data_IF_661195306656
#
_entry.id   IF_661195306656
#
_cell.length_a   1.000
_cell.length_b   1.000
_cell.length_c   1.000
_cell.angle_alpha   90.00
_cell.angle_beta   90.00
_cell.angle_gamma   90.00
#
_symmetry.space_group_name_H-M   'P 1'
#
loop_
_entity.id
_entity.type
_entity.pdbx_description
1 polymer ?
#
# COMPACT_ATOMS: atom_id res chain seq x y z
N UNK A 1 -3.88 25.42 -11.41
CA UNK A 1 -3.30 25.33 -10.40
C UNK A 1 -2.46 24.05 -10.76
N UNK A 2 -1.27 24.40 -10.48
CA UNK A 2 -0.35 23.43 -10.85
C UNK A 2 -0.02 22.56 -9.43
N UNK A 3 0.01 21.25 -9.00
CA UNK A 3 -0.10 20.81 -7.92
C UNK A 3 1.48 20.21 -8.35
N UNK A 4 1.89 19.72 -6.72
CA UNK A 4 3.41 19.03 -7.25
C UNK A 4 3.25 17.96 -8.11
N UNK A 5 2.13 17.20 -8.67
CA UNK A 5 2.92 16.28 -9.73
C UNK A 5 2.41 16.51 -11.19
N UNK A 6 2.11 18.32 -11.11
CA UNK A 6 2.13 18.89 -12.68
C UNK A 6 0.47 19.44 -12.64
N UNK A 7 -0.11 19.57 -14.11
CA UNK A 7 -1.11 19.96 -13.90
C UNK A 7 -1.85 18.96 -14.40
N UNK A 8 -2.86 18.71 -13.80
CA UNK A 8 -3.90 17.59 -14.18
C UNK A 8 -4.51 17.19 -15.46
N UNK A 9 -4.31 16.20 -15.95
CA UNK A 9 -4.53 15.19 -17.34
C UNK A 9 -5.92 15.47 -16.98
N UNK A 10 -6.36 15.24 -16.13
CA UNK A 10 -7.77 14.63 -15.99
C UNK A 10 -8.44 14.60 -14.88
N UNK A 11 -9.43 14.78 -14.56
CA UNK A 11 -10.36 15.08 -13.38
C UNK A 11 -11.61 14.60 -12.92
N UNK A 12 -12.18 13.35 -12.75
CA UNK A 12 -13.70 12.75 -12.53
C UNK A 12 -13.76 12.97 -11.37
N UNK A 13 -15.01 13.42 -10.94
CA UNK A 13 -15.74 14.24 -9.79
C UNK A 13 -16.74 13.10 -9.51
N UNK A 14 -16.74 11.98 -8.60
CA UNK A 14 -18.22 11.27 -7.98
C UNK A 14 -18.37 11.95 -7.09
N UNK A 15 -19.99 12.55 -6.70
CA UNK A 15 -19.65 13.34 -5.82
C UNK A 15 -18.40 13.85 -4.95
N UNK A 16 -18.14 13.65 -3.68
CA UNK A 16 -17.14 13.65 -2.86
C UNK A 16 -16.06 13.36 -3.48
N UNK A 17 -16.28 12.09 -3.95
CA UNK A 17 -15.11 11.31 -4.47
C UNK A 17 -14.05 11.97 -5.78
N UNK A 18 -12.90 12.16 -5.49
CA UNK A 18 -12.53 13.02 -6.88
C UNK A 18 -11.28 11.66 -7.67
N UNK A 19 -11.34 11.59 -8.11
CA UNK A 19 -9.80 10.88 -9.07
C UNK A 19 -9.52 11.74 -10.23
N UNK A 20 -8.04 12.00 -9.98
CA UNK A 20 -7.54 12.76 -10.49
C UNK A 20 -6.13 12.22 -11.00
N UNK A 21 -5.78 12.41 -12.02
CA UNK A 21 -4.75 12.31 -12.73
C UNK A 21 -3.56 13.31 -13.31
N UNK A 22 -2.73 13.18 -13.00
CA UNK A 22 -1.17 13.81 -13.25
C UNK A 22 -0.63 12.94 -13.66
N UNK A 23 0.52 13.79 -14.25
CA UNK A 23 1.74 13.16 -15.57
C UNK A 23 2.22 12.13 -14.22
N UNK A 24 2.19 11.88 -13.04
CA UNK A 24 3.04 11.55 -11.72
C UNK A 24 2.10 10.19 -11.55
N UNK A 25 1.05 10.32 -10.53
CA UNK A 25 -0.20 9.41 -10.31
C UNK A 25 -0.83 8.39 -11.65
N UNK A 26 -0.30 9.05 -12.84
CA UNK A 26 -0.60 8.17 -14.70
C UNK A 26 0.77 7.15 -14.53
N UNK A 27 1.67 7.80 -14.05
CA UNK A 27 2.95 6.57 -14.03
C UNK A 27 2.90 5.65 -13.43
N UNK A 28 2.66 6.29 -12.15
CA UNK A 28 2.38 5.26 -10.67
C UNK A 28 1.22 3.94 -11.00
N UNK A 29 0.20 4.38 -11.42
CA UNK A 29 -1.01 3.72 -12.29
C UNK A 29 -0.48 2.62 -13.27
N UNK A 30 0.04 3.26 -14.24
CA UNK A 30 0.31 1.77 -14.88
C UNK A 30 1.50 1.19 -14.64
N UNK A 31 2.02 1.49 -13.63
CA UNK A 31 2.96 0.53 -13.23
C UNK A 31 2.72 -0.51 -12.01
N UNK A 32 1.64 0.13 -11.27
CA UNK A 32 0.55 -0.82 -10.52
C UNK A 32 -0.56 -2.08 -11.36
N UNK A 33 -0.76 -1.34 -12.46
CA UNK A 33 -1.51 -2.10 -12.92
C UNK A 33 -0.58 -2.96 -13.90
N UNK A 34 0.29 -2.72 -14.57
CA UNK A 34 1.01 -3.74 -14.69
C UNK A 34 1.60 -4.95 -14.39
N UNK A 35 2.29 -4.65 -12.98
CA UNK A 35 2.47 -5.67 -12.20
C UNK A 35 1.31 -6.48 -11.95
N UNK A 36 -0.27 -5.59 -11.59
CA UNK A 36 -1.21 -6.57 -11.20
C UNK A 36 -1.39 -7.39 -12.42
N UNK A 37 -1.43 -7.08 -13.89
CA UNK A 37 -1.83 -7.89 -15.26
C UNK A 37 -0.35 -9.20 -15.09
N UNK A 38 0.54 -8.63 -14.79
CA UNK A 38 1.72 -9.93 -14.84
C UNK A 38 1.77 -11.01 -13.45
N UNK A 39 0.50 -10.69 -12.14
CA UNK A 39 0.20 -11.55 -11.24
C UNK A 39 -1.00 -12.29 -11.81
N UNK A 40 -1.76 -11.41 -12.63
CA UNK A 40 -3.14 -12.21 -13.04
C UNK A 40 -2.16 -13.68 -14.05
N UNK A 41 -1.23 -12.77 -14.80
CA UNK A 41 -0.74 -13.90 -16.11
C UNK A 41 0.12 -15.09 -15.75
N UNK A 42 0.25 -14.67 -14.35
CA UNK A 42 1.77 -16.00 -13.82
C UNK A 42 1.42 -17.19 -13.62
N UNK A 43 1.95 -18.15 -13.58
CA UNK A 43 1.89 -19.54 -13.42
C UNK A 43 2.40 -19.82 -11.89
N UNK A 44 1.31 -19.71 -10.79
CA UNK A 44 2.31 -20.14 -9.19
C UNK A 44 2.83 -21.69 -9.31
N UNK A 45 3.94 -21.55 -8.78
CA UNK A 45 4.60 -22.79 -8.32
C UNK A 45 3.99 -23.37 -6.89
N UNK A 46 3.58 -24.63 -7.12
CA UNK A 46 2.74 -25.37 -6.23
C UNK A 46 4.47 -25.58 -5.07
N UNK A 47 5.47 -25.66 -5.12
CA UNK A 47 6.26 -25.94 -4.45
C UNK A 47 7.16 -25.01 -3.91
N UNK A 48 6.66 -24.37 -2.74
CA UNK A 48 7.62 -23.86 -2.34
C UNK A 48 8.61 -23.93 -1.35
N UNK A 49 9.76 -23.14 -1.29
CA UNK A 49 10.82 -23.68 -0.45
C UNK A 49 10.78 -22.45 0.90
N UNK A 50 10.77 -22.68 2.19
CA UNK A 50 10.40 -21.94 2.94
C UNK A 50 12.12 -21.70 3.78
N UNK A 51 12.94 -20.40 3.94
CA UNK A 51 13.74 -20.41 4.43
C UNK A 51 13.64 -20.70 5.83
N UNK A 52 14.37 -21.31 6.94
CA UNK A 52 14.23 -21.12 8.49
C UNK A 52 15.90 -20.48 8.65
N UNK A 53 16.14 -19.37 8.77
CA UNK A 53 17.38 -18.99 8.66
C UNK A 53 18.27 -18.88 7.89
N UNK A 54 19.72 -19.36 7.87
CA UNK A 54 21.15 -19.20 6.82
C UNK A 54 20.79 -20.11 6.21
N UNK A 55 20.80 -21.44 6.36
CA UNK A 55 21.01 -22.89 5.58
C UNK A 55 19.96 -23.95 5.99
N UNK A 56 18.76 -23.54 6.56
CA UNK A 56 17.33 -24.70 6.67
C UNK A 56 16.42 -24.04 6.21
N UNK A 57 16.19 -25.09 4.94
CA UNK A 57 15.08 -24.97 4.00
C UNK A 57 13.85 -26.15 4.54
N UNK A 58 12.72 -25.61 4.12
CA UNK A 58 11.68 -26.95 4.12
C UNK A 58 10.67 -26.22 2.80
N UNK A 59 11.08 -27.30 1.80
CA UNK A 59 9.34 -27.57 1.10
C UNK A 59 8.24 -27.58 1.25
N UNK A 60 7.96 -26.72 1.02
CA UNK A 60 6.02 -27.16 1.24
C UNK A 60 5.22 -27.32 0.15
N UNK A 61 4.35 -28.37 -0.22
CA UNK A 61 3.52 -28.00 -1.02
C UNK A 61 1.74 -27.41 -1.12
N UNK A 62 1.61 -26.43 -1.96
CA UNK A 62 0.75 -25.74 -1.21
C UNK A 62 -0.78 -26.11 -1.64
N UNK A 63 -1.29 -26.39 -1.64
CA UNK A 63 -2.65 -26.55 -1.68
C UNK A 63 -3.53 -25.87 -2.83
N UNK A 64 -4.23 -26.42 -3.69
CA UNK A 64 -5.04 -25.17 -4.62
C UNK A 64 -5.73 -24.39 -4.24
N UNK A 65 -6.23 -24.29 -3.23
CA UNK A 65 -7.21 -23.53 -2.09
C UNK A 65 -6.39 -22.57 -1.60
N UNK A 66 -4.80 -22.32 -1.04
CA UNK A 66 -3.97 -21.36 -0.66
C UNK A 66 -3.79 -20.62 -1.65
N UNK A 67 -3.63 -21.59 -2.69
CA UNK A 67 -3.31 -20.59 -4.00
C UNK A 67 -4.04 -19.96 -4.77
N UNK A 68 -5.08 -20.55 -4.98
CA UNK A 68 -6.46 -19.35 -5.39
C UNK A 68 -6.68 -18.36 -4.21
N UNK A 69 -6.43 -18.72 -2.85
CA UNK A 69 -6.56 -16.94 -2.01
C UNK A 69 -5.56 -16.40 -1.43
N UNK A 70 -4.44 -16.89 -1.99
CA UNK A 70 -3.01 -15.62 -2.23
C UNK A 70 -2.91 -14.96 -3.85
N UNK A 71 -3.92 -15.56 -4.42
CA UNK A 71 -3.97 -15.12 -5.86
C UNK A 71 -4.71 -13.91 -5.94
N UNK A 72 -6.14 -13.85 -5.23
CA UNK A 72 -6.93 -12.95 -4.91
C UNK A 72 -6.11 -11.89 -4.12
N UNK A 73 -5.67 -12.57 -3.45
CA UNK A 73 -5.40 -11.26 -2.66
C UNK A 73 -4.05 -10.57 -2.76
N UNK A 74 -3.56 -10.95 -4.13
CA UNK A 74 -2.34 -10.28 -4.79
C UNK A 74 -3.35 -9.39 -5.86
N UNK A 75 -4.12 -9.49 -6.56
CA UNK A 75 -4.92 -9.53 -7.43
C UNK A 75 -6.23 -7.75 -6.64
N UNK A 76 -6.30 -7.97 -5.47
CA UNK A 76 -7.16 -7.32 -4.39
C UNK A 76 -6.02 -6.15 -4.18
N UNK A 77 -4.27 -6.13 -3.83
CA UNK A 77 -3.95 -5.55 -4.00
C UNK A 77 -3.33 -4.57 -4.39
N UNK A 78 -3.45 -5.18 -5.18
CA UNK A 78 -3.19 -4.16 -7.16
C UNK A 78 -4.09 -3.30 -7.33
N UNK A 79 -5.61 -3.53 -7.19
CA UNK A 79 -6.30 -3.07 -7.30
C UNK A 79 -6.26 -1.77 -6.05
N UNK A 80 -6.73 -2.28 -5.07
CA UNK A 80 -5.67 -1.13 -3.76
C UNK A 80 -5.08 -0.39 -3.89
N UNK A 81 -3.89 -0.41 -4.47
CA UNK A 81 -3.12 -0.03 -4.93
C UNK A 81 -2.94 1.12 -6.07
N UNK A 82 -3.68 0.56 -7.13
CA UNK A 82 -4.46 1.52 -8.21
C UNK A 82 -5.16 2.56 -7.36
N UNK A 83 -6.43 2.38 -6.65
CA UNK A 83 -6.90 3.03 -5.78
C UNK A 83 -6.39 3.96 -5.40
N UNK A 84 -5.49 3.86 -4.56
CA UNK A 84 -4.55 4.57 -3.80
C UNK A 84 -3.81 5.77 -4.43
N UNK A 85 -3.32 5.14 -5.51
CA UNK A 85 -2.39 5.77 -6.33
C UNK A 85 -3.56 7.71 -7.42
N UNK A 86 -4.81 7.01 -7.60
CA UNK A 86 -5.42 8.29 -8.14
C UNK A 86 -6.07 9.06 -7.39
N UNK A 87 -6.57 8.45 -6.33
CA UNK A 87 -7.60 8.71 -5.34
C UNK A 87 -6.95 10.34 -5.26
N UNK A 88 -8.41 11.22 -5.22
CA UNK A 88 -7.92 12.89 -4.85
C UNK A 88 -8.11 13.40 -3.20
N UNK A 89 -8.95 11.96 -2.46
CA UNK A 89 -9.07 12.56 -0.84
C UNK A 89 -8.36 11.73 -0.08
N UNK A 90 -7.91 12.15 1.14
CA UNK A 90 -7.11 11.83 2.14
C UNK A 90 -7.33 10.68 2.52
N UNK A 91 -8.61 10.28 3.19
CA UNK A 91 -9.41 9.49 3.82
C UNK A 91 -9.34 8.20 2.64
N UNK A 92 -9.78 8.50 1.54
CA UNK A 92 -10.02 7.45 0.71
C UNK A 92 -8.23 6.47 0.13
N UNK A 93 -6.96 7.35 0.25
CA UNK A 93 -6.12 7.25 0.07
C UNK A 93 -5.31 6.58 1.27
N UNK A 94 -6.45 6.84 2.88
CA UNK A 94 -5.84 5.65 3.93
C UNK A 94 -6.53 5.07 3.66
N UNK A 95 -7.98 4.35 3.12
CA UNK A 95 -8.33 3.36 2.99
C UNK A 95 -7.82 2.21 2.19
N UNK A 96 -7.78 2.87 1.37
CA UNK A 96 -6.72 2.02 0.15
C UNK A 96 -5.80 1.53 0.61
N UNK A 97 -4.77 2.36 1.42
CA UNK A 97 -3.33 2.02 1.97
C UNK A 97 -3.68 0.99 3.29
N UNK A 98 -4.42 0.94 4.02
CA UNK A 98 -5.00 -0.17 5.15
C UNK A 98 -5.11 -1.65 4.34
N UNK A 99 -5.97 -1.33 3.16
CA UNK A 99 -6.57 -2.39 2.58
C UNK A 99 -5.04 -3.46 1.82
N UNK A 100 -4.11 -2.37 1.16
CA UNK A 100 -2.86 -3.10 0.75
C UNK A 100 -2.46 -3.79 1.94
N UNK A 101 -1.63 -3.67 3.31
CA UNK A 101 -2.18 -3.67 4.10
C UNK A 101 -2.36 -5.14 4.61
N UNK A 102 -3.80 -5.23 4.63
CA UNK A 102 -4.55 -5.98 5.08
C UNK A 102 -4.21 -7.64 3.71
N UNK A 103 -4.43 -7.10 2.18
CA UNK A 103 -4.00 -7.82 0.95
C UNK A 103 -2.24 -8.52 1.17
N UNK A 104 -1.55 -7.79 2.05
CA UNK A 104 -0.36 -8.01 2.08
C UNK A 104 0.16 -9.65 3.22
N UNK A 105 -0.78 -9.03 4.47
CA UNK A 105 -1.00 -9.98 5.16
C UNK A 105 -1.60 -11.17 4.77
N UNK A 106 -2.54 -10.94 4.04
CA UNK A 106 -3.42 -12.26 3.05
C UNK A 106 -2.57 -13.37 2.50
N UNK A 107 -1.70 -12.33 1.50
CA UNK A 107 -0.09 -13.13 0.90
C UNK A 107 0.14 -13.97 0.91
N UNK A 108 0.81 -13.46 2.40
CA UNK A 108 1.80 -14.15 3.31
C UNK A 108 1.12 -15.44 3.96
N UNK A 109 -0.14 -14.87 4.63
CA UNK A 109 -0.75 -16.24 5.73
C UNK A 109 -1.46 -16.97 5.14
N UNK A 110 -1.33 -16.82 3.31
CA UNK A 110 -2.34 -17.82 2.94
C UNK A 110 -1.35 -19.21 2.89
N UNK A 111 -0.11 -18.91 2.94
CA UNK A 111 0.70 -20.58 3.30
C UNK A 111 1.02 -20.73 4.52
N UNK A 112 0.09 -22.14 4.90
CA UNK A 112 -0.39 -22.70 6.21
C UNK A 112 1.41 -22.92 6.85
N UNK A 113 2.11 -22.20 7.12
CA UNK A 113 3.47 -22.98 7.60
C UNK A 113 3.49 -22.09 9.38
N UNK A 114 3.78 -22.37 10.25
CA UNK A 114 3.99 -21.95 11.46
C UNK A 114 4.95 -19.98 11.14
N UNK A 115 6.13 -20.26 10.99
CA UNK A 115 6.89 -19.35 10.92
C UNK A 115 6.68 -18.33 10.05
N UNK A 116 5.81 -18.54 8.47
CA UNK A 116 5.33 -17.71 7.59
C UNK A 116 3.97 -17.46 8.24
N UNK A 117 3.74 -17.78 9.25
CA UNK A 117 1.82 -16.89 9.61
C UNK A 117 2.53 -16.28 10.75
N UNK A 118 3.74 -16.12 11.37
CA UNK A 118 4.03 -15.61 12.51
C UNK A 118 4.43 -14.39 11.96
N UNK A 119 5.41 -14.53 10.80
CA UNK A 119 5.68 -13.15 9.86
C UNK A 119 4.61 -12.70 9.55
N UNK A 120 3.77 -13.10 9.26
CA UNK A 120 2.40 -12.19 8.35
C UNK A 120 1.82 -11.36 9.51
N UNK A 121 1.87 -11.85 10.98
CA UNK A 121 1.28 -11.83 11.73
C UNK A 121 1.97 -10.58 12.93
N UNK A 122 3.06 -10.85 12.91
CA UNK A 122 4.18 -9.60 13.00
C UNK A 122 3.87 -8.34 12.11
N UNK A 123 3.86 -8.20 11.13
CA UNK A 123 3.72 -7.78 10.10
C UNK A 123 2.62 -6.78 10.08
N UNK A 124 1.27 -7.70 10.08
CA UNK A 124 0.14 -7.02 10.73
C UNK A 124 -0.08 -6.24 12.04
N UNK A 125 0.81 -6.49 12.96
CA UNK A 125 0.55 -5.85 14.33
C UNK A 125 1.37 -4.43 13.93
N UNK A 126 2.23 -4.35 12.74
CA UNK A 126 3.28 -3.28 12.68
C UNK A 126 1.93 -2.10 11.77
N UNK A 127 1.78 -3.20 11.15
CA UNK A 127 0.39 -2.24 9.89
C UNK A 127 -0.50 -1.82 10.30
N UNK A 128 -0.90 -2.88 11.89
CA UNK A 128 -2.17 -2.15 12.18
C UNK A 128 -1.98 -0.45 12.76
N UNK A 129 -0.95 -0.59 13.63
CA UNK A 129 -0.22 0.56 14.67
C UNK A 129 0.29 1.70 13.38
N UNK A 130 0.46 1.56 12.31
CA UNK A 130 0.39 2.53 11.13
C UNK A 130 -0.40 2.67 10.22
N UNK A 131 -1.50 2.06 10.99
CA UNK A 131 -3.20 2.33 10.13
C UNK A 131 -3.90 3.40 10.74
N UNK A 132 -3.76 3.37 12.39
CA UNK A 132 -4.26 4.59 13.43
C UNK A 132 -3.29 5.79 13.17
N UNK A 133 -2.05 5.69 12.80
CA UNK A 133 -1.01 6.68 12.99
C UNK A 133 -1.87 7.68 11.08
N UNK A 134 -2.28 6.90 10.46
CA UNK A 134 -2.33 7.50 9.44
C UNK A 134 -3.95 7.82 9.14
N UNK A 135 -4.91 7.41 9.77
CA UNK A 135 -6.33 7.98 9.98
C UNK A 135 -6.30 8.84 11.22
N UNK A 136 -5.25 8.79 12.14
CA UNK A 136 -5.48 9.87 12.95
C UNK A 136 -4.94 11.07 12.74
N UNK A 137 -3.46 11.25 11.09
CA UNK A 137 -2.99 12.38 10.54
C UNK A 137 -3.97 12.72 10.04
N UNK A 138 -4.77 11.99 8.94
CA UNK A 138 -5.74 12.65 8.30
C UNK A 138 -7.05 13.22 8.86
N UNK A 139 -7.64 12.71 10.06
CA UNK A 139 -9.14 13.06 11.33
C UNK A 139 -8.31 14.68 11.59
N UNK A 140 -6.77 14.71 12.12
CA UNK A 140 -6.32 15.90 12.42
C UNK A 140 -6.43 16.91 11.05
N UNK A 141 -5.85 16.61 9.97
CA UNK A 141 -5.63 17.32 8.67
C UNK A 141 -7.63 18.30 8.19
N UNK A 142 -8.44 17.12 8.65
CA UNK A 142 -10.02 17.71 8.53
C UNK A 142 -10.71 18.40 9.69
N UNK A 143 -9.88 18.43 10.78
CA UNK A 143 -10.09 19.25 11.64
C UNK A 143 -9.45 20.70 11.93
N UNK A 144 -8.11 20.75 11.09
CA UNK A 144 -7.32 21.44 10.85
C UNK A 144 -7.96 22.61 9.56
N UNK A 145 -8.56 22.22 8.65
CA UNK A 145 -8.59 22.85 7.02
C UNK A 145 -9.54 22.89 6.67
N UNK A 146 -10.58 21.68 7.69
CA UNK A 146 -11.96 21.56 7.03
C UNK A 146 -12.41 20.28 5.50
N UNK A 147 -11.67 20.21 4.83
CA UNK A 147 -11.69 19.62 4.02
C UNK A 147 -10.22 18.49 4.42
N UNK A 148 -10.49 17.05 3.18
CA UNK A 148 -10.22 15.91 2.52
C UNK A 148 -9.67 15.75 1.53
N UNK A 149 -10.41 16.65 0.25
CA UNK A 149 -9.84 16.94 -0.72
C UNK A 149 -8.62 17.79 -1.05
N UNK A 150 -7.08 16.92 -1.57
CA UNK A 150 -6.05 17.00 -1.94
C UNK A 150 -5.90 18.44 -2.88
N UNK A 151 -6.44 18.28 -4.03
CA UNK A 151 -6.55 19.44 -4.90
C UNK A 151 -7.38 20.34 -4.72
N UNK A 152 -7.86 20.42 -3.19
CA UNK A 152 -8.08 22.15 -2.82
C UNK A 152 -7.23 21.94 -1.18
N UNK A 153 -6.91 21.02 -1.27
CA UNK A 153 -5.49 21.04 0.28
C UNK A 153 -4.26 21.85 -0.74
N UNK A 154 -3.98 21.51 -2.23
CA UNK A 154 -2.92 22.13 -2.89
C UNK A 154 -3.30 24.00 -3.46
N UNK A 155 -4.21 24.02 -2.91
CA UNK A 155 -4.28 25.27 -3.18
C UNK A 155 -3.42 26.34 -2.92
N UNK A 156 -3.37 26.12 -1.31
CA UNK A 156 -2.59 27.30 -0.57
C UNK A 156 -3.31 28.15 0.32
N UNK A 157 -4.98 28.12 0.37
CA UNK A 157 -5.77 29.40 0.75
C UNK A 157 -6.29 28.48 2.21
N UNK A 158 -5.76 27.42 2.48
CA UNK A 158 -6.43 27.16 3.34
C UNK A 158 -5.37 27.14 4.51
N UNK A 159 -5.54 26.95 5.97
CA UNK A 159 -4.33 27.13 6.79
C UNK A 159 -3.51 25.82 7.19
N UNK A 160 -2.43 26.40 7.01
CA UNK A 160 -1.12 25.55 6.77
C UNK A 160 -1.00 24.37 8.02
N UNK A 161 -1.04 22.65 7.24
CA UNK A 161 -1.01 21.67 7.73
C UNK A 161 0.14 21.79 8.74
N UNK A 162 -0.08 21.52 10.46
CA UNK A 162 1.12 21.25 11.41
C UNK A 162 2.21 20.59 10.93
N UNK A 163 3.46 20.61 10.89
CA UNK A 163 4.27 19.33 10.73
C UNK A 163 4.08 17.77 11.39
N UNK A 164 3.75 18.54 12.55
CA UNK A 164 3.77 17.11 13.30
C UNK A 164 2.39 16.26 12.59
N UNK A 165 1.43 16.34 11.79
CA UNK A 165 0.28 15.88 11.06
C UNK A 165 1.01 15.61 9.88
N UNK A 166 1.28 16.13 9.37
CA UNK A 166 2.47 15.68 8.14
C UNK A 166 3.16 14.79 8.45
N UNK A 167 3.83 14.21 9.15
CA UNK A 167 4.73 13.31 10.09
C UNK A 167 3.71 12.26 10.36
N UNK A 168 2.97 11.94 11.39
CA UNK A 168 2.07 11.19 11.49
C UNK A 168 1.30 10.33 10.40
N UNK A 169 1.17 10.88 8.96
CA UNK A 169 0.89 10.31 7.71
C UNK A 169 1.83 9.82 7.35
N UNK A 170 3.29 10.72 7.35
CA UNK A 170 4.74 9.43 6.47
C UNK A 170 4.62 8.63 7.48
N UNK A 171 4.62 8.16 8.61
CA UNK A 171 5.31 7.12 9.59
C UNK A 171 4.23 6.31 9.61
N UNK A 172 2.94 6.55 9.27
CA UNK A 172 2.05 5.48 8.80
C UNK A 172 1.77 5.06 7.64
N UNK A 173 2.40 5.77 6.10
CA UNK A 173 3.11 4.92 5.59
C UNK A 173 4.08 4.10 5.85
N UNK A 174 5.33 4.44 5.82
CA UNK A 174 6.62 4.31 6.64
C UNK A 174 6.08 2.45 6.93
N UNK A 175 4.83 2.66 7.63
CA UNK A 175 4.32 1.22 8.56
C UNK A 175 4.25 0.19 7.47
N UNK A 176 4.11 0.16 6.34
CA UNK A 176 3.41 -0.65 5.33
C UNK A 176 5.10 -1.33 5.02
N UNK A 177 5.81 -1.21 5.68
CA UNK A 177 7.06 -2.33 5.18
C UNK A 177 8.19 -1.20 4.76
N UNK A 178 8.24 0.03 4.64
CA UNK A 178 9.30 1.00 4.43
C UNK A 178 10.32 1.15 5.51
N UNK A 179 11.62 1.79 5.44
CA UNK A 179 12.45 2.19 6.65
C UNK A 179 11.58 2.91 7.39
N UNK A 180 11.91 3.14 8.91
CA UNK A 180 12.80 1.79 9.56
C UNK A 180 11.74 0.73 9.30
N UNK A 181 10.43 0.80 9.34
CA UNK A 181 9.94 -0.30 9.71
C UNK A 181 10.04 -1.62 8.88
N UNK A 182 10.75 -1.65 7.86
CA UNK A 182 11.22 -3.00 7.11
C UNK A 182 11.72 -4.16 7.53
N UNK A 183 12.03 -4.43 8.95
CA UNK A 183 12.60 -5.37 9.34
C UNK A 183 10.96 -6.25 9.92
N UNK A 184 10.08 -6.17 9.89
CA UNK A 184 8.95 -6.97 9.71
C UNK A 184 8.38 -7.35 8.67
N UNK A 185 8.94 -6.17 7.72
CA UNK A 185 8.46 -7.18 6.39
C UNK A 185 9.21 -8.19 5.47
N UNK A 186 10.67 -7.89 5.74
CA UNK A 186 11.94 -8.26 5.44
C UNK A 186 11.48 -10.18 5.71
N UNK A 187 10.52 -10.41 6.92
CA UNK A 187 10.22 -11.56 7.56
C UNK A 187 9.32 -12.42 6.48
N UNK A 188 8.52 -11.56 6.27
CA UNK A 188 7.05 -11.89 5.03
C UNK A 188 8.28 -12.43 3.75
N UNK A 189 9.22 -11.77 3.40
CA UNK A 189 10.20 -12.45 1.96
C UNK A 189 10.89 -13.62 2.24
N UNK A 190 10.75 -14.38 4.17
CA UNK A 190 11.24 -15.82 3.28
C UNK A 190 9.72 -16.60 3.11
N UNK A 191 8.88 -16.23 3.09
CA UNK A 191 8.07 -17.22 2.17
C UNK A 191 7.93 -16.98 0.84
N UNK A 192 8.47 -17.71 0.06
CA UNK A 192 9.00 -17.22 -1.32
C UNK A 192 7.67 -17.67 -2.38
N UNK A 193 7.90 -17.29 -3.73
CA UNK A 193 7.04 -17.04 -4.05
C UNK A 193 6.50 -16.22 -4.96
N UNK A 194 7.46 -15.29 -6.42
CA UNK A 194 7.55 -14.63 -7.49
C UNK A 194 5.70 -15.27 -7.90
N UNK A 195 4.97 -14.20 -7.98
CA UNK A 195 5.25 -13.05 -8.26
C UNK A 195 4.92 -12.15 -7.50
N UNK A 196 3.87 -13.19 -5.83
CA UNK A 196 3.10 -12.79 -5.03
C UNK A 196 4.42 -11.65 -4.07
N UNK A 197 5.41 -12.07 -3.92
CA UNK A 197 6.10 -11.16 -2.49
C UNK A 197 6.45 -9.85 -3.68
N UNK A 198 6.95 -9.86 -4.47
CA UNK A 198 7.17 -8.87 -5.59
C UNK A 198 5.92 -8.04 -5.75
N UNK A 199 4.65 -8.18 -5.35
CA UNK A 199 3.28 -7.66 -5.42
C UNK A 199 3.22 -6.43 -3.90
N UNK A 200 3.78 -7.24 -3.00
CA UNK A 200 3.75 -6.62 -1.38
C UNK A 200 4.79 -5.62 -1.27
N UNK A 201 6.20 -5.77 -2.14
CA UNK A 201 7.37 -4.60 -2.15
C UNK A 201 6.85 -3.65 -3.24
N UNK A 202 6.09 -3.73 -4.08
CA UNK A 202 5.73 -2.80 -5.08
C UNK A 202 4.42 -2.07 -4.74
N UNK A 203 3.91 -2.67 -3.98
CA UNK A 203 2.84 -1.88 -3.43
C UNK A 203 2.69 -0.71 -2.30
N UNK A 204 3.67 -1.16 -1.29
CA UNK A 204 4.24 -0.57 -0.56
C UNK A 204 5.02 0.74 -1.31
N UNK A 205 5.93 0.26 -2.20
CA UNK A 205 6.80 1.56 -2.83
C UNK A 205 6.12 2.56 -3.36
N UNK A 206 4.65 1.86 -4.21
CA UNK A 206 4.26 3.04 -4.63
C UNK A 206 3.33 3.69 -3.69
N UNK A 207 2.69 3.25 -2.67
CA UNK A 207 2.18 4.06 -1.81
C UNK A 207 3.15 5.05 -0.97
N UNK A 208 4.28 4.77 -0.91
CA UNK A 208 5.12 5.50 -0.12
C UNK A 208 5.62 7.07 -1.03
N UNK A 209 5.61 6.56 -2.71
CA UNK A 209 5.92 7.50 -3.67
C UNK A 209 4.86 8.52 -3.88
N UNK A 210 3.47 7.98 -3.71
CA UNK A 210 2.25 8.75 -3.58
C UNK A 210 2.01 9.18 -2.31
N UNK A 211 2.70 9.17 -0.89
CA UNK A 211 2.12 9.74 0.27
C UNK A 211 3.63 11.24 0.01
N UNK A 212 4.48 11.35 -0.74
CA UNK A 212 5.27 12.43 -1.07
C UNK A 212 4.53 13.01 -1.59
N UNK A 213 4.09 13.51 -2.92
CA UNK A 213 3.05 13.83 -3.36
C UNK A 213 2.15 14.36 -1.96
N UNK A 214 1.85 13.95 -1.48
CA UNK A 214 0.20 13.76 -0.83
C UNK A 214 0.71 14.94 0.38
N UNK A 215 2.17 14.90 0.62
CA UNK A 215 2.74 15.87 2.15
C UNK A 215 3.05 16.89 1.57
N UNK A 216 3.85 17.18 0.21
CA UNK A 216 3.98 18.37 -0.39
C UNK A 216 2.79 18.89 -0.51
N UNK A 217 1.47 18.65 -0.89
CA UNK A 217 0.49 18.96 -1.17
C UNK A 217 -0.39 19.55 0.17
N UNK A 218 -0.23 19.17 1.11
CA UNK A 218 -0.68 19.42 2.41
C UNK A 218 0.18 20.84 3.01
#
# INVERSE_FOLDING_TARGET
>A
MTTAGGTPLFLLEFGDIVIYFTPYTTSLFILALVFTLLVIASRPERQLDIAFGTDAYMTKEISLSEMRFRRFMAIACGLASMGAVVTGDLFDFCLFTALVGICNVGIVAAVKSRHVQNAAYQYGLVALAATVLLFGGSAMVAATTGTLSLPILATGTLPAVPLAVKAFIVIGVMGEGMAPFYAAKAEMFRAPGAPYVIMCSLSSLLIFLRVIEVVVQL
#
